data_IF_203548642152
#
_entry.id   IF_203548642152
#
_cell.length_a   1.000
_cell.length_b   1.000
_cell.length_c   1.000
_cell.angle_alpha   90.00
_cell.angle_beta   90.00
_cell.angle_gamma   90.00
#
_symmetry.space_group_name_H-M   'P 1'
#
loop_
_entity.id
_entity.type
_entity.pdbx_description
1 polymer ?
#
# COMPACT_ATOMS: atom_id res chain seq x y z
N UNK A 1 15.45 -14.82 -4.36
CA UNK A 1 16.82 -13.47 -4.56
C UNK A 1 16.03 -12.41 -4.11
N UNK A 2 16.53 -11.67 -3.20
CA UNK A 2 15.82 -10.38 -2.60
C UNK A 2 15.61 -9.32 -3.62
N UNK A 3 15.02 -8.44 -4.11
CA UNK A 3 14.79 -6.98 -4.90
C UNK A 3 15.74 -6.02 -4.10
N UNK A 4 16.25 -5.03 -5.11
CA UNK A 4 16.83 -3.69 -4.04
C UNK A 4 15.06 -3.12 -4.52
N UNK A 5 15.33 -2.62 -2.78
CA UNK A 5 14.30 -1.44 -2.70
C UNK A 5 14.00 -0.26 -3.38
N UNK A 6 15.06 0.44 -4.00
CA UNK A 6 14.47 1.35 -5.39
C UNK A 6 13.85 0.69 -6.78
N UNK A 7 13.84 -0.75 -6.72
CA UNK A 7 13.21 -1.84 -7.99
C UNK A 7 11.46 -1.77 -7.30
N UNK A 8 11.48 -1.91 -5.90
CA UNK A 8 10.15 -2.00 -6.02
C UNK A 8 8.94 -1.98 -6.25
N UNK A 9 8.42 -0.27 -6.98
CA UNK A 9 7.42 -0.18 -7.58
C UNK A 9 7.81 -0.65 -9.19
N UNK A 10 8.89 -0.88 -9.83
CA UNK A 10 9.16 -1.60 -10.95
C UNK A 10 8.84 -2.68 -11.29
N UNK A 11 9.15 -3.18 -9.97
CA UNK A 11 8.47 -5.01 -10.10
C UNK A 11 6.90 -4.82 -9.67
N UNK A 12 6.60 -4.12 -8.33
CA UNK A 12 5.36 -3.95 -8.68
C UNK A 12 4.02 -3.81 -9.87
N UNK A 13 5.26 -3.09 -10.58
CA UNK A 13 4.19 -2.45 -12.08
C UNK A 13 4.57 -3.59 -12.87
N UNK A 14 5.50 -4.48 -12.67
CA UNK A 14 5.49 -5.72 -13.47
C UNK A 14 4.74 -6.58 -13.00
N UNK A 15 4.42 -7.09 -12.17
CA UNK A 15 3.52 -7.91 -11.25
C UNK A 15 1.97 -7.73 -11.51
N UNK A 16 1.85 -6.21 -11.60
CA UNK A 16 0.41 -5.74 -12.42
C UNK A 16 0.43 -6.21 -13.58
N UNK A 17 0.74 -5.90 -14.62
CA UNK A 17 1.40 -6.14 -16.03
C UNK A 17 0.82 -7.48 -16.58
N UNK A 18 1.79 -8.16 -15.61
CA UNK A 18 1.90 -9.68 -16.05
C UNK A 18 0.26 -10.56 -15.61
N UNK A 19 -0.33 -9.79 -15.58
CA UNK A 19 -1.72 -10.14 -14.67
C UNK A 19 -2.76 -9.03 -15.75
N UNK A 20 -2.21 -8.34 -16.87
CA UNK A 20 -3.39 -7.55 -17.90
C UNK A 20 -3.63 -6.14 -16.91
N UNK A 21 -3.04 -5.85 -15.66
CA UNK A 21 -3.56 -4.57 -14.99
C UNK A 21 -2.50 -3.48 -15.23
N UNK A 22 -2.86 -2.15 -15.87
CA UNK A 22 -2.38 -1.12 -16.07
C UNK A 22 -1.86 -0.61 -14.82
N UNK A 23 -0.70 0.38 -13.91
CA UNK A 23 -1.06 0.39 -12.88
C UNK A 23 -1.35 1.94 -13.09
N UNK A 24 -1.54 2.63 -14.02
CA UNK A 24 -1.79 4.26 -13.93
C UNK A 24 -3.33 3.79 -14.46
N UNK A 25 -4.05 2.99 -14.92
CA UNK A 25 -5.39 2.48 -15.08
C UNK A 25 -5.93 1.15 -14.65
N UNK A 26 -5.78 1.17 -13.38
CA UNK A 26 -5.83 -0.18 -12.90
C UNK A 26 -8.32 0.13 -12.72
N UNK A 27 -8.55 -1.29 -13.25
CA UNK A 27 -9.67 -1.39 -13.43
C UNK A 27 -10.34 -2.28 -12.53
N UNK A 28 -9.79 -3.18 -11.79
CA UNK A 28 -10.29 -4.18 -11.14
C UNK A 28 -9.23 -4.13 -9.66
N UNK A 29 -9.85 -3.59 -8.65
CA UNK A 29 -9.23 -3.68 -7.03
C UNK A 29 -9.25 -4.83 -6.62
N UNK A 30 -10.21 -5.60 -6.82
CA UNK A 30 -9.70 -7.26 -6.38
C UNK A 30 -8.09 -7.80 -6.97
N UNK A 31 -8.29 -7.53 -8.12
CA UNK A 31 -6.88 -8.09 -9.12
C UNK A 31 -5.91 -7.59 -8.52
N UNK A 32 -6.38 -6.41 -8.32
CA UNK A 32 -4.76 -5.49 -7.55
C UNK A 32 -4.07 -5.54 -6.38
N UNK A 33 -5.41 -5.86 -5.29
CA UNK A 33 -4.80 -6.44 -4.26
C UNK A 33 -4.11 -7.40 -4.13
N UNK A 34 -4.85 -8.62 -5.04
CA UNK A 34 -4.75 -10.04 -4.70
C UNK A 34 -3.12 -9.74 -5.51
N UNK A 35 -2.48 -8.94 -6.42
CA UNK A 35 -1.02 -8.57 -6.99
C UNK A 35 -0.76 -7.60 -5.34
N UNK A 36 -0.65 -7.06 -4.94
CA UNK A 36 -0.13 -6.25 -3.63
C UNK A 36 0.04 -7.17 -2.84
N UNK A 37 -1.02 -8.54 -2.48
CA UNK A 37 -0.53 -9.64 -1.40
C UNK A 37 0.36 -10.73 -2.15
N UNK A 38 0.65 -10.49 -2.98
CA UNK A 38 1.75 -11.45 -3.95
C UNK A 38 3.16 -10.53 -3.57
N UNK A 39 3.33 -9.34 -3.63
CA UNK A 39 4.18 -8.28 -4.22
C UNK A 39 4.83 -8.38 -2.68
N UNK A 40 3.93 -8.17 -1.54
CA UNK A 40 4.47 -8.09 -0.08
C UNK A 40 5.18 -9.39 0.27
N UNK A 41 5.02 -10.57 -0.60
CA UNK A 41 5.75 -11.87 -0.22
C UNK A 41 6.50 -11.94 -0.64
N UNK A 42 7.65 -11.02 -1.48
CA UNK A 42 8.77 -10.74 -2.08
C UNK A 42 9.88 -10.02 -0.87
N UNK A 43 11.35 -10.89 -0.56
CA UNK A 43 11.98 -9.76 0.16
C UNK A 43 12.73 -8.87 -0.74
N UNK A 44 12.63 -8.24 0.21
CA UNK A 44 13.25 -6.52 -0.50
C UNK A 44 14.78 -6.39 0.77
N UNK A 45 16.05 -6.11 -0.26
CA UNK A 45 17.22 -5.83 0.26
C UNK A 45 17.61 -4.43 0.02
N UNK A 46 18.18 -4.06 1.26
CA UNK A 46 18.37 -2.57 2.12
C UNK A 46 17.51 -2.23 2.62
N UNK A 47 16.53 -2.72 3.44
CA UNK A 47 15.58 -2.78 4.06
C UNK A 47 16.11 -3.28 5.85
N UNK A 48 15.60 -2.15 7.07
CA UNK A 48 15.84 -2.82 8.32
C UNK A 48 15.35 -4.28 9.08
N UNK A 49 15.67 -4.10 9.95
CA UNK A 49 15.19 -5.37 10.44
C UNK A 49 14.07 -4.98 11.02
N UNK A 50 13.03 -6.10 11.54
CA UNK A 50 11.56 -5.74 11.84
C UNK A 50 11.70 -5.08 13.14
N UNK A 51 12.47 -4.96 14.16
CA UNK A 51 12.69 -4.00 15.55
C UNK A 51 12.95 -2.36 14.88
N UNK A 52 13.10 -2.13 13.72
CA UNK A 52 13.20 -0.66 13.19
C UNK A 52 11.92 -0.54 11.92
N UNK A 53 10.81 -0.89 11.88
CA UNK A 53 9.91 -0.47 11.15
C UNK A 53 10.01 -1.16 10.04
N UNK A 54 10.95 -2.04 9.62
CA UNK A 54 11.65 -2.60 8.34
C UNK A 54 10.91 -2.82 6.99
N UNK A 55 9.66 -3.69 7.32
CA UNK A 55 9.06 -3.62 5.71
C UNK A 55 7.18 -4.34 6.72
N UNK A 56 6.96 -2.95 6.57
CA UNK A 56 5.23 -2.91 6.88
C UNK A 56 4.57 -2.67 5.45
N UNK A 57 3.49 -2.45 5.80
CA UNK A 57 1.85 -2.51 5.10
C UNK A 57 1.19 -2.20 5.93
N UNK A 58 0.14 -1.07 5.03
CA UNK A 58 -1.38 -0.74 5.26
C UNK A 58 -2.11 -1.19 3.92
N UNK A 59 -3.28 -0.31 3.86
CA UNK A 59 -4.44 -0.24 3.15
C UNK A 59 -5.27 1.25 4.27
N UNK A 60 -5.19 2.22 3.27
CA UNK A 60 -5.84 3.55 3.46
C UNK A 60 -7.06 4.20 2.36
N UNK A 61 -7.93 4.84 3.05
CA UNK A 61 -8.53 5.77 2.35
C UNK A 61 -9.03 6.81 3.06
N UNK A 62 -9.39 8.04 2.06
CA UNK A 62 -9.83 9.65 2.62
C UNK A 62 -9.92 10.06 1.27
N UNK A 63 -10.57 10.92 1.56
CA UNK A 63 -10.34 12.96 0.99
C UNK A 63 -8.95 12.92 0.68
N UNK A 64 -7.64 13.49 0.10
CA UNK A 64 -6.81 14.52 0.64
C UNK A 64 -6.90 15.02 -0.64
N UNK A 65 -6.08 16.59 -0.68
CA UNK A 65 -6.18 17.86 -1.06
C UNK A 65 -5.50 17.59 -2.49
N UNK A 66 -4.02 16.43 -2.72
CA UNK A 66 -3.41 15.97 -4.07
C UNK A 66 -4.08 15.21 -4.76
N UNK A 67 -5.24 14.54 -4.34
CA UNK A 67 -6.30 14.08 -5.27
C UNK A 67 -7.13 14.90 -6.10
N UNK A 68 -6.95 16.20 -5.54
CA UNK A 68 -8.08 17.32 -6.21
C UNK A 68 -9.23 17.25 -4.97
N UNK A 69 -9.46 16.46 -3.79
CA UNK A 69 -10.07 15.90 -2.67
C UNK A 69 -11.19 14.90 -3.43
N UNK A 70 -10.42 14.11 -4.26
CA UNK A 70 -11.85 13.07 -4.76
C UNK A 70 -11.25 11.67 -3.80
N UNK A 71 -12.27 10.66 -3.37
CA UNK A 71 -12.40 9.48 -2.83
C UNK A 71 -11.13 8.37 -3.51
N UNK A 72 -10.12 8.43 -2.50
CA UNK A 72 -8.92 7.71 -2.80
C UNK A 72 -9.16 5.74 -1.81
N UNK A 73 -8.29 5.00 -2.33
CA UNK A 73 -7.83 3.70 -1.82
C UNK A 73 -6.74 3.82 -2.06
N UNK A 74 -5.91 3.67 -1.28
CA UNK A 74 -4.38 3.15 -1.56
C UNK A 74 -3.61 1.72 -0.83
N UNK A 75 -2.83 1.17 -1.12
CA UNK A 75 -2.28 0.29 -0.73
C UNK A 75 -0.76 0.35 -0.42
N UNK A 76 -0.14 0.07 0.49
CA UNK A 76 0.84 0.90 0.92
C UNK A 76 1.92 -0.45 1.54
N UNK A 77 3.40 -0.39 0.79
CA UNK A 77 4.13 -1.00 1.56
C UNK A 77 5.70 -0.31 1.59
N UNK A 78 5.37 0.21 3.41
CA UNK A 78 6.40 0.93 4.10
C UNK A 78 7.88 0.19 4.18
N UNK A 79 9.19 0.83 3.62
CA UNK A 79 10.44 0.44 4.27
C UNK A 79 10.96 1.28 4.92
N UNK A 80 11.56 1.01 5.98
CA UNK A 80 12.85 1.63 6.77
C UNK A 80 13.98 1.33 6.22
N UNK A 81 14.31 1.96 5.33
CA UNK A 81 15.63 1.64 4.14
C UNK A 81 16.85 2.42 5.30
N UNK A 82 18.19 2.05 4.87
CA UNK A 82 19.41 2.64 4.98
C UNK A 82 20.35 3.16 4.54
N UNK A 83 20.11 4.59 3.84
CA UNK A 83 20.87 4.69 2.75
C UNK A 83 22.02 6.08 3.36
N UNK A 84 23.33 5.31 3.83
CA UNK A 84 24.20 5.73 3.88
C UNK A 84 24.90 6.62 5.20
N UNK A 85 23.91 6.49 6.17
CA UNK A 85 24.35 6.95 7.62
C UNK A 85 25.00 6.42 8.45
N UNK A 86 25.32 6.69 9.41
CA UNK A 86 26.38 6.29 10.35
C UNK A 86 25.23 5.27 11.25
N UNK A 87 25.48 3.99 11.18
CA UNK A 87 24.63 3.09 11.97
C UNK A 87 24.96 3.53 13.68
N UNK A 88 26.10 3.75 13.94
CA UNK A 88 26.73 3.49 15.06
C UNK A 88 26.43 5.49 15.89
N UNK A 89 25.78 6.11 15.18
CA UNK A 89 25.35 7.46 15.80
C UNK A 89 24.00 7.17 16.57
N UNK A 90 24.33 7.88 17.67
CA UNK A 90 23.22 7.35 19.00
C UNK A 90 22.07 7.93 18.29
N UNK A 91 21.97 9.05 17.69
CA UNK A 91 20.51 9.75 17.17
C UNK A 91 19.76 9.53 15.53
N UNK A 92 20.69 8.58 15.36
CA UNK A 92 20.00 7.51 14.10
C UNK A 92 19.04 7.20 13.68
N UNK A 93 18.39 7.24 12.35
CA UNK A 93 16.76 6.75 12.70
C UNK A 93 16.93 6.39 10.81
N UNK A 94 16.77 5.41 10.51
CA UNK A 94 16.54 4.88 9.07
C UNK A 94 15.47 5.84 8.37
N UNK A 95 15.50 5.75 7.03
CA UNK A 95 14.50 6.54 5.91
C UNK A 95 13.85 5.90 5.80
N UNK A 96 11.86 6.73 5.54
CA UNK A 96 10.94 6.06 5.64
C UNK A 96 10.72 6.03 4.12
N UNK A 97 10.21 4.89 2.80
CA UNK A 97 10.24 5.35 1.83
C UNK A 97 8.98 4.33 1.61
N UNK A 98 7.76 4.28 1.13
CA UNK A 98 6.71 4.12 0.37
C UNK A 98 6.33 3.28 -0.74
N UNK A 99 6.09 2.06 -1.35
CA UNK A 99 5.74 1.83 -2.44
C UNK A 99 3.67 1.92 -2.22
N UNK A 100 3.40 2.78 -2.68
CA UNK A 100 1.79 2.71 -2.83
C UNK A 100 1.38 2.87 -4.19
N UNK A 101 0.32 1.66 -4.25
CA UNK A 101 -0.94 2.35 -5.57
C UNK A 101 -2.17 2.54 -5.14
N UNK A 102 -2.27 3.99 -5.25
CA UNK A 102 -3.15 5.12 -5.23
C UNK A 102 -4.44 4.17 -6.50
N UNK A 103 -5.72 4.47 -5.76
CA UNK A 103 -6.94 4.46 -6.31
C UNK A 103 -7.37 5.18 -6.16
N UNK A 104 -8.11 6.07 -7.27
CA UNK A 104 -8.53 7.70 -7.46
C UNK A 104 -10.48 7.07 -7.95
N UNK A 105 -11.24 7.77 -7.40
CA UNK A 105 -12.23 7.19 -7.70
C UNK A 105 -13.37 8.29 -8.08
N UNK A 106 -14.43 8.37 -8.59
CA UNK A 106 -15.29 9.44 -8.99
C UNK A 106 -16.10 9.61 -7.76
N UNK A 107 -17.17 10.40 -7.36
CA UNK A 107 -18.14 11.03 -6.78
C UNK A 107 -19.00 9.88 -7.04
N UNK A 108 -19.53 8.90 -5.87
CA UNK A 108 -20.59 8.31 -5.69
C UNK A 108 -21.29 8.41 -4.76
N UNK A 109 -22.66 8.48 -4.45
CA UNK A 109 -23.11 8.45 -3.10
C UNK A 109 -23.05 6.99 -2.19
N UNK A 110 -22.18 6.16 -2.81
CA UNK A 110 -21.91 4.68 -2.00
C UNK A 110 -21.04 4.99 -0.56
N UNK A 111 -20.38 5.89 -0.95
CA UNK A 111 -19.00 6.49 -0.10
C UNK A 111 -18.63 8.42 -0.01
N UNK A 112 -20.04 8.67 -0.21
CA UNK A 112 -20.30 10.23 0.13
C UNK A 112 -19.96 10.58 1.30
N UNK A 113 -20.02 9.79 2.78
CA UNK A 113 -19.08 10.06 4.05
C UNK A 113 -18.02 9.67 4.57
N UNK A 114 -17.53 9.14 3.56
CA UNK A 114 -15.99 8.58 3.23
C UNK A 114 -15.44 8.58 5.02
N UNK A 115 -14.78 10.30 5.00
CA UNK A 115 -14.05 10.54 6.07
C UNK A 115 -14.92 10.60 7.22
N UNK A 116 -16.09 10.14 7.11
CA UNK A 116 -17.03 10.13 8.34
C UNK A 116 -16.58 8.42 9.18
N UNK A 117 -15.64 7.49 8.54
CA UNK A 117 -16.08 6.81 9.27
C UNK A 117 -14.96 6.46 10.38
N UNK A 118 -14.16 7.91 10.81
CA UNK A 118 -13.46 7.65 12.01
C UNK A 118 -12.24 7.00 11.89
N UNK A 119 -11.61 6.20 11.04
CA UNK A 119 -10.49 6.25 10.53
C UNK A 119 -10.37 6.28 8.95
N UNK A 120 -9.22 5.94 9.01
CA UNK A 120 -8.32 6.28 7.30
C UNK A 120 -7.79 5.49 7.05
N UNK A 121 -7.56 4.20 7.71
CA UNK A 121 -6.48 3.62 7.33
C UNK A 121 -6.56 1.87 8.20
N UNK A 122 -6.30 1.03 7.86
CA UNK A 122 -5.98 -0.20 8.37
C UNK A 122 -5.04 -0.71 9.82
N UNK A 123 -4.39 0.20 10.21
CA UNK A 123 -2.99 0.38 11.28
C UNK A 123 -1.72 -0.40 9.94
N UNK A 124 -0.87 0.18 10.65
CA UNK A 124 0.49 -0.47 10.13
C UNK A 124 0.68 -1.79 10.66
N UNK A 125 1.32 -3.14 9.79
CA UNK A 125 1.47 -4.39 10.20
C UNK A 125 2.89 -4.58 9.60
N UNK A 126 3.73 -5.00 10.52
CA UNK A 126 4.92 -5.47 10.47
C UNK A 126 5.50 -7.24 10.18
N UNK A 127 4.25 -8.18 10.17
CA UNK A 127 4.37 -9.63 10.03
C UNK A 127 5.55 -10.00 8.70
N UNK A 128 6.07 -10.47 9.79
CA UNK A 128 6.91 -11.66 8.43
C UNK A 128 6.33 -12.10 7.28
N UNK A 129 7.13 -12.33 6.40
CA UNK A 129 6.94 -12.36 5.31
C UNK A 129 6.20 -14.02 5.18
N UNK A 130 5.46 -14.57 4.66
CA UNK A 130 4.61 -16.07 4.51
C UNK A 130 3.62 -15.98 5.17
N UNK A 131 3.27 -16.43 6.08
CA UNK A 131 1.94 -17.33 7.03
C UNK A 131 1.12 -16.22 7.56
N UNK A 132 2.54 -15.86 8.58
CA UNK A 132 1.43 -14.33 9.68
C UNK A 132 1.53 -13.03 8.41
N UNK A 133 2.17 -12.81 7.70
CA UNK A 133 1.72 -11.40 6.38
C UNK A 133 0.73 -12.00 5.69
N UNK A 134 -0.03 -13.27 5.48
CA UNK A 134 -0.63 -13.81 4.46
C UNK A 134 -1.96 -13.57 5.66
N UNK A 135 -2.12 -13.99 6.76
CA UNK A 135 -2.87 -14.55 7.82
C UNK A 135 -3.31 -12.41 7.68
N UNK A 136 -2.62 -11.44 8.32
CA UNK A 136 -2.67 -10.16 8.28
C UNK A 136 -3.48 -9.69 7.28
N UNK A 137 -3.20 -10.01 6.19
CA UNK A 137 -3.55 -9.37 4.88
C UNK A 137 -4.82 -10.06 4.57
N UNK A 138 -5.63 -11.15 5.36
CA UNK A 138 -6.68 -11.64 5.02
C UNK A 138 -7.38 -10.86 5.71
N UNK A 139 -7.20 -10.76 7.18
CA UNK A 139 -7.58 -9.42 8.43
C UNK A 139 -7.80 -8.32 7.88
N UNK A 140 -6.76 -7.88 7.25
CA UNK A 140 -7.29 -6.37 6.55
C UNK A 140 -8.11 -6.63 5.55
N UNK A 141 -8.14 -7.77 4.68
CA UNK A 141 -9.06 -8.04 3.53
C UNK A 141 -11.17 -7.27 4.26
N UNK A 142 -10.88 -8.69 5.10
CA UNK A 142 -12.19 -8.54 6.06
C UNK A 142 -12.59 -7.44 6.33
N UNK A 143 -11.80 -6.75 7.03
CA UNK A 143 -11.96 -5.44 7.85
C UNK A 143 -12.51 -4.51 7.19
N UNK A 144 -11.69 -4.27 5.76
CA UNK A 144 -12.25 -3.35 4.48
C UNK A 144 -13.63 -3.84 3.56
N UNK A 145 -14.04 -5.04 4.01
CA UNK A 145 -15.16 -5.26 3.75
C UNK A 145 -16.05 -5.59 4.50
N UNK A 146 -16.22 -5.36 5.67
CA UNK A 146 -16.89 -4.93 7.18
C UNK A 146 -17.49 -3.28 6.61
N UNK A 147 -17.01 -2.50 6.01
CA UNK A 147 -17.58 -1.11 6.04
C UNK A 147 -18.07 -1.16 4.65
N UNK A 148 -19.23 -0.59 4.50
CA UNK A 148 -20.13 -0.81 3.34
C UNK A 148 -19.63 0.22 1.90
N UNK A 149 -19.36 1.40 2.48
CA UNK A 149 -18.45 2.06 1.87
C UNK A 149 -17.26 1.39 1.27
N UNK A 150 -16.26 1.36 1.95
CA UNK A 150 -15.08 0.98 1.39
C UNK A 150 -15.54 -0.80 0.42
N UNK A 151 -16.29 -1.22 0.80
CA UNK A 151 -16.87 -2.75 0.07
C UNK A 151 -17.35 -2.32 -0.94
N UNK A 152 -18.10 -0.84 -1.06
CA UNK A 152 -18.80 -0.60 -2.55
C UNK A 152 -17.63 0.12 -3.57
N UNK A 153 -16.72 0.95 -2.72
CA UNK A 153 -14.79 1.28 -3.46
C UNK A 153 -14.20 0.25 -3.83
N UNK A 154 -14.59 -0.78 -3.53
CA UNK A 154 -13.82 -2.20 -3.90
C UNK A 154 -14.54 -2.86 -5.10
N UNK A 155 -16.08 -3.21 -5.22
CA UNK A 155 -16.47 -3.43 -6.05
C UNK A 155 -16.50 -2.28 -7.47
N UNK A 156 -16.27 -1.20 -7.55
CA UNK A 156 -16.25 -0.23 -8.04
C UNK A 156 -15.04 0.14 -8.89
N UNK A 157 -14.95 0.47 -10.63
CA UNK A 157 -13.73 0.69 -11.21
C UNK A 157 -12.74 2.28 -10.81
N UNK A 158 -12.02 2.45 -10.29
CA UNK A 158 -11.54 2.72 -10.10
C UNK A 158 -11.57 4.29 -11.14
N UNK A 159 -11.50 6.07 -11.38
CA UNK A 159 -11.36 6.46 -12.20
C UNK A 159 -9.91 7.11 -12.66
N UNK A 160 -8.81 6.54 -11.72
CA UNK A 160 -7.34 6.82 -11.84
C UNK A 160 -6.62 5.97 -11.12
N UNK A 161 -5.78 5.64 -11.28
CA UNK A 161 -4.77 4.88 -11.00
C UNK A 161 -2.81 5.40 -10.84
N UNK A 162 -2.04 5.21 -9.12
CA UNK A 162 -0.80 5.98 -9.51
C UNK A 162 0.19 4.77 -9.09
N UNK A 163 1.27 4.93 -9.81
CA UNK A 163 1.96 3.76 -8.34
C UNK A 163 3.23 4.22 -8.09
N UNK A 164 3.95 4.73 -7.20
CA UNK A 164 4.67 5.70 -6.71
C UNK A 164 6.05 5.19 -5.54
N UNK A 165 7.14 5.18 -5.75
CA UNK A 165 7.87 4.91 -4.40
C UNK A 165 8.35 6.37 -4.05
N UNK A 166 8.41 6.45 -3.07
CA UNK A 166 8.33 7.88 -2.33
C UNK A 166 8.73 7.89 -0.87
N UNK A 167 9.21 8.93 -0.42
CA UNK A 167 9.82 9.02 0.74
C UNK A 167 8.39 9.11 1.75
N UNK A 168 8.81 8.46 2.61
CA UNK A 168 7.51 8.87 3.33
C UNK A 168 7.83 10.21 4.31
N UNK A 169 7.37 11.25 4.30
CA UNK A 169 7.53 11.98 5.68
C UNK A 169 7.31 13.21 5.31
#
# INVERSE_FOLDING_TARGET
MPIPWRASAEVFAQMLRQRGIEPDAVCDVNAAWDTFAEFLQIEIAGVESPENDGDGFIAEWGMWNWNDDQPALSFGRLLAVNDGGERDDPHWQPEYWKVELQLIFGEDPAWADLDSLGHQDTGLDYNEIGASRTAALGEMRRFIESYPRLAAMWRAEPARSDLTLERAG
#
